data_IF_284642765364
#
_entry.id   IF_284642765364
#
_cell.length_a   1.000
_cell.length_b   1.000
_cell.length_c   1.000
_cell.angle_alpha   90.00
_cell.angle_beta   90.00
_cell.angle_gamma   90.00
#
_symmetry.space_group_name_H-M   'P 1'
#
loop_
_entity.id
_entity.type
_entity.pdbx_description
1 polymer ?
#
# COMPACT_ATOMS: atom_id res chain seq x y z
N UNK A 1 -33.51 63.83 -7.92
CA UNK A 1 -31.64 63.38 -8.08
C UNK A 1 -30.91 62.53 -8.37
N UNK A 2 -30.95 61.76 -9.35
CA UNK A 2 -30.25 60.48 -9.73
C UNK A 2 -28.82 60.16 -9.95
N UNK A 3 -27.94 59.77 -8.58
CA UNK A 3 -26.77 59.99 -8.85
C UNK A 3 -26.55 58.40 -9.51
N UNK A 4 -25.83 58.60 -11.13
CA UNK A 4 -25.77 58.03 -11.80
C UNK A 4 -23.96 57.67 -11.43
N UNK A 5 -23.70 56.80 -10.71
CA UNK A 5 -22.59 56.17 -10.08
C UNK A 5 -22.18 55.41 -11.75
N UNK A 6 -21.06 56.44 -12.02
CA UNK A 6 -20.13 56.61 -13.57
C UNK A 6 -19.52 54.65 -13.28
N UNK A 7 -19.10 54.10 -14.21
CA UNK A 7 -18.30 52.56 -14.18
C UNK A 7 -17.34 52.89 -13.55
N UNK A 8 -17.89 52.01 -12.66
CA UNK A 8 -16.74 51.12 -11.38
C UNK A 8 -15.49 50.74 -11.97
N UNK A 9 -14.54 51.56 -11.79
CA UNK A 9 -12.97 51.27 -12.12
C UNK A 9 -12.65 50.05 -11.86
N UNK A 10 -12.30 48.76 -13.14
CA UNK A 10 -12.23 47.64 -13.09
C UNK A 10 -11.05 47.40 -11.82
N UNK A 11 -11.29 47.05 -11.22
CA UNK A 11 -10.49 46.73 -9.88
C UNK A 11 -9.59 45.25 -10.19
N UNK A 12 -8.06 45.64 -10.18
CA UNK A 12 -7.54 44.74 -10.48
C UNK A 12 -6.72 43.92 -9.28
N UNK A 13 -7.80 42.39 -9.88
CA UNK A 13 -7.68 41.30 -8.57
C UNK A 13 -6.02 41.03 -8.81
N UNK A 14 -6.02 40.48 -7.90
CA UNK A 14 -4.21 39.50 -7.41
C UNK A 14 -4.73 37.58 -8.26
N UNK A 15 -4.07 37.26 -8.38
CA UNK A 15 -3.85 36.00 -8.79
C UNK A 15 -5.12 34.87 -7.33
N UNK A 16 -4.28 35.32 -6.42
CA UNK A 16 -4.43 34.84 -4.90
C UNK A 16 -5.86 35.62 -4.52
N UNK A 17 -6.36 36.51 -4.87
CA UNK A 17 -7.80 36.85 -4.47
C UNK A 17 -8.57 36.06 -5.30
N UNK A 18 -8.35 35.60 -6.20
CA UNK A 18 -9.34 35.26 -8.09
C UNK A 18 -9.55 33.69 -6.58
N UNK A 19 -8.06 33.16 -6.65
CA UNK A 19 -8.36 31.72 -6.05
C UNK A 19 -9.17 31.45 -4.54
N UNK A 20 -8.74 32.54 -3.88
CA UNK A 20 -9.62 33.00 -2.63
C UNK A 20 -11.41 32.97 -3.04
N UNK A 21 -11.50 33.24 -3.92
CA UNK A 21 -12.85 33.91 -4.43
C UNK A 21 -14.06 32.64 -4.85
N UNK A 22 -12.82 31.76 -5.51
CA UNK A 22 -13.37 30.54 -6.39
C UNK A 22 -13.36 29.56 -5.16
N UNK A 23 -12.67 29.53 -4.55
CA UNK A 23 -12.87 28.49 -3.00
C UNK A 23 -13.78 28.74 -1.90
N UNK A 24 -14.42 30.24 -1.93
CA UNK A 24 -15.42 30.77 -1.38
C UNK A 24 -16.82 29.87 -1.63
N UNK A 25 -16.91 30.02 -3.38
CA UNK A 25 -17.69 29.38 -3.94
C UNK A 25 -17.90 28.29 -3.85
N UNK A 26 -16.80 27.34 -3.74
CA UNK A 26 -17.02 25.74 -3.25
C UNK A 26 -17.79 25.41 -1.85
N UNK A 27 -17.64 26.52 -1.22
CA UNK A 27 -18.26 25.81 0.61
C UNK A 27 -19.50 25.80 0.38
N UNK A 28 -19.83 24.40 1.61
CA UNK A 28 -21.45 24.45 1.29
C UNK A 28 -22.06 25.33 2.01
N UNK A 29 -23.18 25.34 1.27
CA UNK A 29 -24.57 26.87 1.95
C UNK A 29 -24.34 28.43 0.93
N UNK A 30 -22.56 28.20 0.27
CA UNK A 30 -22.59 29.43 -0.35
C UNK A 30 -22.94 28.85 -1.96
N UNK A 31 -23.47 30.15 -2.83
CA UNK A 31 -23.87 30.40 -3.83
C UNK A 31 -23.27 31.01 -4.67
N UNK A 32 -23.05 30.82 -6.02
CA UNK A 32 -21.90 31.54 -7.28
C UNK A 32 -22.59 32.99 -6.93
N UNK A 33 -24.00 32.77 -7.54
CA UNK A 33 -24.74 35.09 -7.13
C UNK A 33 -23.99 35.08 -6.20
N UNK A 34 -24.05 34.94 -4.73
CA UNK A 34 -24.30 35.06 -3.34
C UNK A 34 -22.31 35.65 -3.50
N UNK A 35 -21.81 34.60 -3.65
CA UNK A 35 -19.96 35.22 -3.80
C UNK A 35 -20.02 35.99 -4.32
N UNK A 36 -20.34 36.11 -5.75
CA UNK A 36 -20.02 37.27 -6.60
C UNK A 36 -20.20 38.82 -6.31
N UNK A 37 -21.70 38.80 -5.43
CA UNK A 37 -22.19 40.26 -4.97
C UNK A 37 -21.68 40.82 -4.13
N UNK A 38 -20.84 39.51 -3.06
CA UNK A 38 -20.09 40.23 -1.83
C UNK A 38 -18.78 40.48 -2.49
N UNK A 39 -17.91 40.51 -3.21
CA UNK A 39 -16.65 40.70 -3.54
C UNK A 39 -16.86 41.34 -4.68
N UNK A 40 -18.35 42.00 -4.96
CA UNK A 40 -17.96 42.61 -6.86
C UNK A 40 -17.58 42.33 -7.67
N UNK A 41 -17.84 40.76 -8.05
CA UNK A 41 -17.55 40.17 -9.10
C UNK A 41 -18.74 39.93 -9.84
N UNK A 42 -18.69 40.05 -11.73
CA UNK A 42 -19.98 39.59 -12.69
C UNK A 42 -20.02 37.90 -12.38
N UNK A 43 -21.20 37.55 -11.81
CA UNK A 43 -21.16 35.72 -11.78
C UNK A 43 -20.56 35.24 -13.13
N UNK A 44 -20.41 35.52 -14.29
CA UNK A 44 -19.83 34.91 -15.45
C UNK A 44 -18.66 34.65 -15.35
N UNK A 45 -17.95 35.91 -14.70
CA UNK A 45 -16.44 35.96 -14.29
C UNK A 45 -15.76 34.66 -13.62
N UNK A 46 -17.03 34.92 -12.51
CA UNK A 46 -16.79 33.30 -11.43
C UNK A 46 -17.48 31.87 -11.91
N UNK A 47 -17.90 31.89 -12.78
CA UNK A 47 -18.31 30.59 -13.29
C UNK A 47 -16.96 30.27 -14.21
N UNK A 48 -16.57 31.30 -15.51
CA UNK A 48 -14.97 31.00 -15.95
C UNK A 48 -14.22 30.42 -14.68
N UNK A 49 -13.46 31.27 -13.92
CA UNK A 49 -13.11 30.90 -12.69
C UNK A 49 -13.29 29.93 -12.10
N UNK A 50 -14.75 28.95 -11.85
CA UNK A 50 -14.61 28.25 -11.47
C UNK A 50 -14.40 26.83 -12.45
N UNK A 51 -14.49 27.31 -13.64
CA UNK A 51 -14.45 26.45 -14.69
C UNK A 51 -13.03 26.30 -15.02
N UNK A 52 -11.81 27.56 -15.21
CA UNK A 52 -10.64 27.24 -14.76
C UNK A 52 -9.93 26.94 -13.91
N UNK A 53 -10.61 26.70 -12.50
CA UNK A 53 -9.95 26.14 -11.42
C UNK A 53 -9.86 24.82 -11.28
N UNK A 54 -11.65 24.33 -11.79
CA UNK A 54 -11.83 22.41 -12.24
C UNK A 54 -10.95 22.01 -12.82
N UNK A 55 -10.24 22.61 -14.11
CA UNK A 55 -9.73 22.97 -15.23
C UNK A 55 -8.50 22.87 -15.12
N UNK A 56 -7.90 23.20 -13.86
CA UNK A 56 -6.42 23.58 -13.22
C UNK A 56 -5.70 24.56 -13.99
N UNK A 57 -6.64 25.83 -14.91
CA UNK A 57 -5.88 26.65 -15.53
C UNK A 57 -5.74 27.68 -14.95
N UNK A 58 -5.99 28.26 -13.54
CA UNK A 58 -6.91 29.20 -13.29
C UNK A 58 -5.35 29.58 -11.58
N UNK A 59 -4.56 28.29 -11.78
CA UNK A 59 -3.08 28.69 -11.47
C UNK A 59 -1.94 29.09 -12.18
N UNK A 60 -2.19 29.16 -13.18
CA UNK A 60 -1.05 29.12 -14.23
C UNK A 60 -0.67 30.78 -14.73
N UNK A 61 -1.00 31.57 -13.93
CA UNK A 61 -1.20 32.84 -14.46
C UNK A 61 -0.65 33.65 -13.54
N UNK A 62 0.31 33.21 -12.33
CA UNK A 62 1.10 34.45 -11.80
C UNK A 62 2.41 33.37 -11.03
N UNK A 63 3.75 33.76 -11.78
CA UNK A 63 4.99 33.45 -10.74
C UNK A 63 5.70 32.09 -11.21
N UNK A 64 4.60 31.74 -12.59
CA UNK A 64 6.06 31.04 -13.41
C UNK A 64 5.98 29.49 -12.46
N UNK A 65 5.44 29.17 -11.70
CA UNK A 65 5.65 27.90 -10.63
C UNK A 65 4.12 26.82 -10.83
N UNK A 66 5.01 25.99 -11.30
CA UNK A 66 4.13 24.63 -11.68
C UNK A 66 3.58 24.24 -10.60
N UNK A 67 1.95 24.41 -10.99
CA UNK A 67 0.65 23.82 -9.56
C UNK A 67 0.23 23.18 -10.37
N UNK A 68 0.11 22.04 -9.59
CA UNK A 68 -0.33 20.72 -9.59
C UNK A 68 -1.74 20.49 -9.63
N UNK A 69 -3.11 20.56 -10.55
CA UNK A 69 -4.49 20.50 -10.39
C UNK A 69 -4.64 19.52 -8.93
N UNK A 70 -5.58 20.38 -7.64
CA UNK A 70 -6.36 19.51 -6.77
C UNK A 70 -6.30 17.91 -7.25
N UNK A 71 -7.17 17.74 -8.62
CA UNK A 71 -7.49 16.67 -9.17
C UNK A 71 -6.08 15.34 -8.78
N UNK A 72 -5.19 16.73 -9.83
CA UNK A 72 -4.53 15.64 -10.11
C UNK A 72 -3.26 14.73 -8.73
N UNK A 73 -3.31 16.07 -7.87
CA UNK A 73 -2.55 15.62 -6.13
C UNK A 73 -3.38 14.87 -5.62
N UNK A 74 -4.36 14.24 -5.85
CA UNK A 74 -5.46 14.24 -5.12
C UNK A 74 -4.97 12.21 -5.19
N UNK A 75 -5.39 12.34 -6.71
CA UNK A 75 -4.93 11.26 -7.73
C UNK A 75 -3.92 10.85 -7.18
N UNK A 76 -2.57 11.41 -7.57
CA UNK A 76 -1.09 10.75 -7.15
C UNK A 76 -1.39 10.74 -5.68
N UNK A 77 -1.49 10.99 -5.17
CA UNK A 77 -1.96 10.68 -2.68
C UNK A 77 -2.61 9.02 -3.19
N UNK A 78 -3.34 9.30 -3.74
CA UNK A 78 -3.89 8.00 -3.92
C UNK A 78 -3.11 6.86 -4.72
N UNK A 79 -2.66 6.94 -5.47
CA UNK A 79 -1.30 6.01 -6.57
C UNK A 79 -0.02 5.80 -5.04
N UNK A 80 0.29 6.75 -4.43
CA UNK A 80 1.54 7.11 -3.80
C UNK A 80 0.93 5.54 -2.95
N UNK A 81 -0.44 5.75 -2.04
CA UNK A 81 -0.92 5.15 -0.63
C UNK A 81 -0.65 3.79 -1.21
N UNK A 82 -1.88 3.50 -2.71
CA UNK A 82 -1.66 1.97 -3.31
C UNK A 82 -0.14 1.57 -3.69
N UNK A 83 0.77 2.01 -3.93
CA UNK A 83 2.43 1.65 -4.15
C UNK A 83 2.92 1.27 -2.76
N UNK A 84 2.73 2.12 -1.88
CA UNK A 84 3.36 2.17 -0.73
C UNK A 84 2.61 0.38 -0.10
N UNK A 85 1.56 0.40 -0.21
CA UNK A 85 0.59 -1.34 -0.13
C UNK A 85 1.53 -1.99 -0.67
N UNK A 86 1.59 -1.98 -1.73
CA UNK A 86 2.36 -3.18 -2.92
C UNK A 86 3.72 -3.47 -2.12
N UNK A 87 4.12 -2.56 -1.99
CA UNK A 87 5.44 -2.19 -2.00
C UNK A 87 6.01 -3.37 -0.64
N UNK A 88 4.87 -2.53 0.70
CA UNK A 88 5.32 -3.46 1.64
C UNK A 88 4.76 -4.84 1.80
N UNK A 89 3.68 -5.25 0.62
CA UNK A 89 3.17 -6.57 0.10
C UNK A 89 4.82 -7.78 -0.14
N UNK A 90 5.02 -7.36 -0.99
CA UNK A 90 6.87 -7.64 -1.58
C UNK A 90 7.55 -7.45 -0.38
N UNK A 91 7.38 -6.43 0.09
CA UNK A 91 9.13 -6.40 0.76
C UNK A 91 8.83 -7.75 2.37
N UNK A 92 7.30 -8.23 2.48
CA UNK A 92 7.47 -8.87 3.69
C UNK A 92 7.36 -10.71 2.47
N UNK A 93 6.94 -10.48 0.98
CA UNK A 93 7.27 -11.62 0.65
C UNK A 93 8.66 -12.16 0.02
N UNK A 94 9.47 -11.15 -0.40
CA UNK A 94 11.06 -10.96 -0.32
C UNK A 94 11.95 -11.75 0.93
N UNK A 95 11.33 -11.21 2.18
CA UNK A 95 11.96 -11.53 3.01
C UNK A 95 11.76 -13.22 3.34
N UNK A 96 10.41 -13.15 3.66
CA UNK A 96 10.24 -15.01 3.42
C UNK A 96 10.39 -15.45 2.77
N UNK A 97 10.79 -15.28 1.36
CA UNK A 97 11.65 -16.04 0.49
C UNK A 97 13.18 -16.23 0.63
N UNK A 98 13.39 -15.30 1.15
CA UNK A 98 14.75 -15.15 1.52
C UNK A 98 15.74 -16.68 2.69
N UNK A 99 14.57 -15.93 3.63
CA UNK A 99 14.61 -17.55 4.54
C UNK A 99 14.31 -18.74 4.05
N UNK A 100 13.16 -18.85 3.19
CA UNK A 100 12.81 -20.05 2.46
C UNK A 100 14.07 -20.80 2.40
N UNK A 101 14.84 -20.00 1.38
CA UNK A 101 16.09 -20.70 1.14
C UNK A 101 17.21 -21.52 1.68
N UNK A 102 17.08 -20.97 2.85
CA UNK A 102 18.20 -21.48 4.15
C UNK A 102 17.60 -23.34 4.23
N UNK A 103 16.17 -23.82 4.16
CA UNK A 103 15.65 -24.70 4.19
C UNK A 103 15.60 -25.89 2.97
N UNK A 104 16.07 -25.08 1.71
CA UNK A 104 16.35 -26.19 0.50
C UNK A 104 14.96 -26.35 -0.16
N UNK A 105 14.87 -27.73 -1.37
CA UNK A 105 13.61 -27.53 -2.52
C UNK A 105 13.12 -28.06 -1.53
N UNK A 106 12.66 -28.84 -0.37
CA UNK A 106 11.17 -29.27 0.14
C UNK A 106 10.52 -27.98 0.20
N UNK A 107 9.67 -27.42 -0.39
CA UNK A 107 8.71 -26.18 0.17
C UNK A 107 7.76 -26.85 1.21
N UNK A 108 7.01 -27.85 1.41
CA UNK A 108 6.32 -28.15 2.38
C UNK A 108 7.16 -28.27 3.71
N UNK A 109 8.10 -28.71 3.75
CA UNK A 109 9.14 -28.58 4.99
C UNK A 109 9.82 -27.60 5.14
N UNK A 110 10.19 -26.47 4.22
CA UNK A 110 10.37 -25.45 4.39
C UNK A 110 8.98 -24.45 4.83
N UNK A 111 7.98 -24.70 4.36
CA UNK A 111 6.91 -23.84 4.78
C UNK A 111 6.63 -24.35 6.58
N UNK A 112 6.94 -25.60 6.98
CA UNK A 112 6.58 -25.86 8.21
C UNK A 112 7.80 -24.93 8.69
N UNK A 113 8.84 -25.16 8.14
CA UNK A 113 9.85 -24.40 9.50
C UNK A 113 9.83 -23.01 9.95
N UNK A 114 9.74 -22.18 8.35
CA UNK A 114 8.84 -20.89 8.57
C UNK A 114 7.58 -20.24 9.23
N UNK A 115 6.84 -21.16 9.36
CA UNK A 115 5.45 -21.20 10.53
C UNK A 115 5.89 -21.36 12.02
N UNK A 116 6.85 -22.69 11.84
CA UNK A 116 7.65 -22.51 13.28
C UNK A 116 8.70 -20.95 13.73
N UNK A 117 8.94 -20.32 13.21
CA UNK A 117 9.86 -18.97 13.11
C UNK A 117 8.91 -17.94 13.22
N UNK A 118 7.14 -18.25 12.83
CA UNK A 118 6.25 -17.15 13.62
C UNK A 118 5.79 -16.72 12.22
N UNK A 119 5.64 -17.00 11.11
CA UNK A 119 5.51 -16.55 9.44
C UNK A 119 4.15 -17.36 10.02
N UNK A 120 3.26 -16.23 9.39
CA UNK A 120 1.89 -16.73 8.99
C UNK A 120 1.32 -18.01 7.98
N UNK A 121 0.81 -18.60 8.15
CA UNK A 121 0.34 -19.88 7.36
C UNK A 121 -0.42 -18.98 6.42
N UNK A 122 -0.85 -18.01 6.41
CA UNK A 122 -1.49 -17.22 5.09
C UNK A 122 -0.32 -16.86 3.84
N UNK A 123 0.90 -16.39 4.26
CA UNK A 123 1.27 -16.04 3.64
C UNK A 123 2.63 -16.41 3.05
N UNK A 124 3.16 -17.76 4.05
CA UNK A 124 3.73 -18.93 3.53
C UNK A 124 2.96 -19.74 2.69
N UNK A 125 2.31 -19.81 2.57
CA UNK A 125 1.07 -20.56 1.40
C UNK A 125 1.07 -19.72 0.33
N UNK A 126 0.43 -18.98 0.28
CA UNK A 126 0.67 -17.82 -0.91
C UNK A 126 2.01 -17.62 -1.41
N UNK A 127 3.31 -17.20 -0.95
CA UNK A 127 4.41 -17.40 -1.04
C UNK A 127 5.24 -18.64 -1.66
N UNK A 128 5.04 -19.59 -1.34
CA UNK A 128 5.63 -20.62 -1.71
C UNK A 128 4.69 -21.63 -2.63
N UNK A 129 3.71 -21.43 -2.94
CA UNK A 129 2.54 -22.13 -3.43
C UNK A 129 2.17 -23.45 -2.93
N UNK A 130 2.09 -23.48 -1.74
CA UNK A 130 1.71 -24.67 -0.55
C UNK A 130 0.36 -24.72 -0.23
N UNK A 131 -0.70 -25.63 -0.59
CA UNK A 131 -1.47 -25.82 -0.41
C UNK A 131 -1.95 -25.46 1.47
N UNK A 132 -3.20 -24.48 1.58
CA UNK A 132 -3.53 -24.21 3.23
C UNK A 132 -3.96 -25.47 3.95
N UNK A 133 -4.68 -26.13 3.37
CA UNK A 133 -5.33 -27.21 4.32
C UNK A 133 -4.55 -28.53 4.12
N UNK A 134 -3.16 -28.95 3.67
CA UNK A 134 -2.43 -29.70 3.50
C UNK A 134 -1.32 -29.00 4.93
N UNK A 135 -0.84 -27.62 4.65
CA UNK A 135 -0.08 -26.76 5.81
C UNK A 135 -0.82 -27.13 6.89
N UNK A 136 -2.11 -27.31 7.25
CA UNK A 136 -2.69 -27.27 8.22
C UNK A 136 -3.00 -28.57 9.03
N UNK A 137 -2.91 -29.61 8.20
CA UNK A 137 -2.80 -31.41 7.93
C UNK A 137 -1.34 -31.37 8.45
N UNK A 138 -0.16 -31.07 8.18
CA UNK A 138 0.90 -31.12 8.50
C UNK A 138 1.16 -30.59 9.71
N UNK A 139 0.97 -29.66 10.28
CA UNK A 139 1.00 -28.43 11.68
C UNK A 139 0.64 -29.29 12.31
N UNK A 140 -0.51 -30.08 12.39
CA UNK A 140 -1.54 -30.85 13.47
C UNK A 140 -1.13 -32.20 13.67
N UNK A 141 0.19 -32.71 12.95
CA UNK A 141 0.59 -33.85 13.05
C UNK A 141 1.44 -33.96 14.19
N UNK A 142 1.57 -35.07 15.19
CA UNK A 142 3.04 -35.46 16.03
C UNK A 142 4.43 -35.57 14.98
N UNK A 143 5.59 -35.48 16.14
CA UNK A 143 6.50 -35.39 15.36
C UNK A 143 7.11 -36.74 15.24
N UNK A 144 6.72 -37.77 15.70
CA UNK A 144 6.69 -39.35 15.32
C UNK A 144 5.50 -39.71 14.41
N UNK A 145 4.87 -38.70 13.75
CA UNK A 145 3.68 -39.25 12.81
C UNK A 145 4.50 -39.52 11.29
N UNK A 146 4.22 -41.08 10.93
CA UNK A 146 4.92 -41.97 9.76
C UNK A 146 3.44 -41.80 9.29
N UNK A 147 4.01 -40.98 7.35
CA UNK A 147 3.30 -41.79 6.38
C UNK A 147 2.59 -43.44 6.35
N UNK A 148 1.68 -43.52 6.57
CA UNK A 148 1.31 -45.22 6.01
C UNK A 148 1.53 -45.56 4.80
N UNK A 149 1.62 -45.10 3.97
CA UNK A 149 2.17 -45.04 2.64
C UNK A 149 3.55 -45.64 2.30
N UNK A 150 4.46 -44.75 3.74
CA UNK A 150 5.58 -45.39 3.89
C UNK A 150 6.41 -45.53 4.81
N UNK A 151 5.57 -46.80 5.52
CA UNK A 151 6.03 -47.56 6.10
C UNK A 151 7.00 -49.14 5.76
N UNK A 152 8.05 -48.42 5.27
CA UNK A 152 9.28 -49.52 5.57
C UNK A 152 9.82 -49.42 6.51
N UNK A 153 9.49 -50.62 8.22
CA UNK A 153 10.71 -50.11 8.98
C UNK A 153 11.85 -50.35 8.21
N UNK A 154 12.64 -49.59 8.84
CA UNK A 154 14.27 -49.48 8.05
C UNK A 154 14.70 -49.90 9.49
N UNK A 155 15.64 -51.04 9.90
CA UNK A 155 16.04 -52.11 11.30
C UNK A 155 17.58 -50.99 11.57
N UNK A 156 17.23 -50.34 11.75
CA UNK A 156 18.49 -49.02 11.85
C UNK A 156 19.41 -49.77 12.97
N UNK A 157 19.04 -51.15 13.69
CA UNK A 157 19.72 -51.46 15.36
C UNK A 157 21.42 -51.31 14.81
N UNK A 158 21.63 -51.88 13.36
CA UNK A 158 22.93 -52.03 13.23
C UNK A 158 23.95 -50.75 13.22
N UNK A 159 23.26 -49.87 12.14
CA UNK A 159 23.29 -48.22 12.14
C UNK A 159 23.64 -47.47 13.37
N UNK A 160 22.75 -47.92 14.84
CA UNK A 160 22.77 -47.65 15.94
C UNK A 160 24.19 -48.10 16.77
N UNK A 161 24.40 -49.07 17.06
CA UNK A 161 24.85 -49.97 17.41
C UNK A 161 26.93 -49.78 16.71
N UNK A 162 26.84 -49.35 15.64
CA UNK A 162 28.17 -48.57 15.01
C UNK A 162 28.40 -47.33 15.66
N UNK A 163 27.31 -46.64 15.65
CA UNK A 163 27.80 -45.06 15.98
C UNK A 163 28.09 -45.03 17.94
N UNK A 164 27.00 -45.86 18.48
CA UNK A 164 26.96 -46.07 19.86
C UNK A 164 28.51 -47.02 20.31
N UNK A 165 29.18 -47.52 19.33
CA UNK A 165 30.66 -48.01 19.37
C UNK A 165 31.65 -47.08 19.01
N UNK A 166 31.48 -46.41 17.76
CA UNK A 166 32.50 -44.79 17.80
C UNK A 166 32.34 -43.69 18.61
N UNK A 167 31.56 -43.46 19.13
CA UNK A 167 31.21 -42.73 20.29
C UNK A 167 32.05 -42.98 21.77
N UNK A 168 31.97 -44.74 22.30
CA UNK A 168 32.17 -44.77 23.10
C UNK A 168 33.65 -45.54 22.90
N UNK A 169 34.49 -45.45 21.77
CA UNK A 169 35.62 -45.11 21.47
C UNK A 169 36.18 -44.30 21.88
N UNK A 170 35.50 -42.66 21.08
CA UNK A 170 36.11 -41.27 21.21
C UNK A 170 36.00 -40.85 22.71
N UNK A 171 35.37 -41.08 23.51
CA UNK A 171 34.84 -40.78 24.81
C UNK A 171 35.48 -41.65 26.12
N UNK A 172 36.98 -42.28 26.24
CA UNK A 172 37.44 -42.92 27.16
C UNK A 172 37.17 -42.15 28.54
N UNK A 173 36.18 -43.23 29.97
CA UNK A 173 36.35 -42.55 30.83
C UNK A 173 37.43 -42.51 31.66
#
# INVERSE_FOLDING_TARGET
>A
MIDVLGPEKRRRRTTQEKIAIVQQSFEPGMTVSLVARQHGVAASQLFLWRKQYREGSLTAVAAGEQVVPASELAAAMKQIKELQRLLGKKTMENELLKEAVEYGRAKVDSARALIARGWGVSLVSRCLRVSRAQLHVILRRTDDWMDGRRSRHTDDTDVLLRIHHVIGVILPT
#
